data_IF_893613878899
#
_entry.id   IF_893613878899
#
_cell.length_a   1.000
_cell.length_b   1.000
_cell.length_c   1.000
_cell.angle_alpha   90.00
_cell.angle_beta   90.00
_cell.angle_gamma   90.00
#
_symmetry.space_group_name_H-M   'P 1'
#
loop_
_entity.id
_entity.type
_entity.pdbx_description
1 polymer ?
#
# COMPACT_ATOMS: atom_id res chain seq x y z
N UNK A 1 11.45 32.00 1.73
CA UNK A 1 10.52 30.84 1.57
C UNK A 1 12.35 30.11 1.38
N UNK A 2 13.05 29.95 1.23
CA UNK A 2 14.22 29.14 1.34
C UNK A 2 14.71 28.25 2.93
N UNK A 3 14.47 29.26 3.99
CA UNK A 3 14.39 28.80 5.52
C UNK A 3 13.32 27.20 5.37
N UNK A 4 12.78 27.49 5.24
CA UNK A 4 11.49 25.92 5.07
C UNK A 4 12.13 25.13 4.58
N UNK A 5 12.22 25.23 3.49
CA UNK A 5 12.78 23.92 2.33
C UNK A 5 14.20 23.47 2.97
N UNK A 6 15.45 24.30 3.62
CA UNK A 6 16.11 23.83 4.53
C UNK A 6 15.63 22.93 5.47
N UNK A 7 15.22 23.80 6.35
CA UNK A 7 14.51 22.68 7.37
C UNK A 7 13.64 20.98 7.02
N UNK A 8 12.92 21.25 6.16
CA UNK A 8 12.69 19.98 5.16
C UNK A 8 13.54 19.29 4.49
N UNK A 9 14.61 19.85 4.33
CA UNK A 9 15.76 18.69 4.25
C UNK A 9 16.44 18.37 5.03
N UNK A 10 16.74 19.41 6.07
CA UNK A 10 17.40 18.37 6.97
C UNK A 10 16.74 17.45 8.01
N UNK A 11 15.05 18.01 7.96
CA UNK A 11 13.88 16.67 8.46
C UNK A 11 14.67 15.39 7.66
N UNK A 12 13.89 15.67 6.56
CA UNK A 12 14.47 13.89 5.41
C UNK A 12 16.23 13.60 5.79
N UNK A 13 17.29 14.61 5.48
CA UNK A 13 18.00 13.82 6.02
C UNK A 13 18.59 12.77 7.70
N UNK A 14 17.74 13.28 8.45
CA UNK A 14 18.11 13.17 9.87
C UNK A 14 16.35 11.93 10.44
N UNK A 15 16.15 11.07 8.66
CA UNK A 15 14.97 10.35 9.06
C UNK A 15 13.81 10.27 9.72
N UNK A 16 13.84 12.12 9.68
CA UNK A 16 12.14 12.24 10.24
C UNK A 16 12.07 12.00 11.78
N UNK A 17 12.98 11.30 12.79
CA UNK A 17 12.89 10.92 14.10
C UNK A 17 14.14 11.98 14.75
N UNK A 18 14.95 12.12 14.34
CA UNK A 18 16.45 12.91 15.14
C UNK A 18 15.87 14.81 14.96
N UNK A 19 14.87 14.50 15.84
CA UNK A 19 14.03 15.97 15.51
C UNK A 19 15.82 16.64 16.39
N UNK A 20 16.17 16.14 17.74
CA UNK A 20 17.16 16.55 18.02
C UNK A 20 18.40 17.38 17.56
N UNK A 21 19.08 16.27 16.81
CA UNK A 21 20.17 16.41 16.10
C UNK A 21 19.63 18.00 14.82
N UNK A 22 18.25 17.41 14.44
CA UNK A 22 17.78 18.49 13.12
C UNK A 22 18.03 19.80 14.16
N UNK A 23 17.02 19.56 15.36
CA UNK A 23 16.79 21.41 16.00
C UNK A 23 18.57 21.96 16.28
N UNK A 24 19.45 21.67 16.56
CA UNK A 24 20.64 21.85 16.73
C UNK A 24 21.03 22.28 15.10
N UNK A 25 20.83 21.57 14.39
CA UNK A 25 21.38 22.28 12.90
C UNK A 25 20.78 22.99 12.61
N UNK A 26 19.39 23.49 12.81
CA UNK A 26 18.48 24.82 12.59
C UNK A 26 19.10 26.14 13.17
N UNK A 27 19.80 25.70 14.38
CA UNK A 27 20.08 26.72 15.10
C UNK A 27 21.39 27.46 14.45
N UNK A 28 22.56 26.14 14.25
CA UNK A 28 23.59 26.57 13.55
C UNK A 28 23.39 27.40 12.57
N UNK A 29 22.27 27.39 11.56
CA UNK A 29 22.09 28.02 10.52
C UNK A 29 21.45 29.29 10.50
N UNK A 30 21.07 29.59 12.33
CA UNK A 30 20.30 30.99 12.54
C UNK A 30 19.08 30.70 11.88
N UNK A 31 18.35 29.23 12.13
CA UNK A 31 17.09 29.28 11.86
C UNK A 31 16.38 29.25 13.26
N UNK A 32 15.58 30.06 14.11
CA UNK A 32 14.48 29.97 15.40
C UNK A 32 13.25 28.64 14.91
N UNK A 33 13.80 27.59 15.28
CA UNK A 33 12.86 26.94 15.31
C UNK A 33 12.18 26.39 16.87
N UNK A 34 11.01 25.72 17.33
CA UNK A 34 10.42 25.34 18.18
C UNK A 34 10.11 23.89 18.06
N UNK A 35 11.42 23.57 19.44
CA UNK A 35 11.57 21.98 19.46
C UNK A 35 10.13 20.80 19.40
N UNK A 36 8.82 21.19 19.93
CA UNK A 36 8.00 20.63 19.94
C UNK A 36 7.26 20.77 18.74
N UNK A 37 7.34 22.01 17.76
CA UNK A 37 6.75 22.37 16.89
C UNK A 37 7.46 22.07 15.55
N UNK A 38 9.05 21.33 15.73
CA UNK A 38 9.82 20.35 14.50
C UNK A 38 9.36 18.98 15.23
N UNK A 39 9.24 18.65 15.65
CA UNK A 39 8.52 16.93 16.05
C UNK A 39 7.48 17.05 15.64
N UNK A 40 6.26 17.60 15.35
CA UNK A 40 5.07 17.73 14.51
C UNK A 40 5.17 18.20 13.30
N UNK A 41 6.18 18.66 12.74
CA UNK A 41 6.27 19.43 11.44
C UNK A 41 7.02 17.97 10.97
N UNK A 42 8.13 17.27 11.46
CA UNK A 42 8.59 15.92 11.04
C UNK A 42 7.89 15.02 10.82
N UNK A 43 6.90 14.74 11.36
CA UNK A 43 5.52 13.98 11.27
C UNK A 43 4.75 13.95 10.59
N UNK A 44 4.54 15.32 10.21
CA UNK A 44 3.49 15.91 9.21
C UNK A 44 4.15 16.13 7.70
N UNK A 45 5.13 15.83 7.57
CA UNK A 45 6.21 15.96 6.08
C UNK A 45 6.40 14.41 6.53
N UNK A 46 6.40 13.34 6.94
CA UNK A 46 6.99 12.00 6.46
C UNK A 46 5.33 11.64 6.17
N UNK A 47 4.53 11.84 6.85
CA UNK A 47 2.74 11.51 6.05
C UNK A 47 2.40 11.63 4.66
N UNK A 48 3.22 13.30 4.39
CA UNK A 48 2.46 13.92 3.38
C UNK A 48 3.53 13.06 2.14
N UNK A 49 4.99 12.73 2.49
CA UNK A 49 6.19 12.04 1.66
C UNK A 49 5.66 10.74 1.51
N UNK A 50 5.24 9.98 2.42
CA UNK A 50 4.05 8.67 2.27
C UNK A 50 3.11 8.83 1.67
N UNK A 51 2.31 9.81 1.50
CA UNK A 51 0.90 9.54 1.02
C UNK A 51 1.34 9.86 -0.74
N UNK A 52 2.01 10.95 -1.15
CA UNK A 52 2.78 11.28 -2.37
C UNK A 52 3.35 9.84 -3.08
N UNK A 53 4.24 9.05 -2.11
CA UNK A 53 4.73 7.75 -3.21
C UNK A 53 3.81 6.76 -3.12
N UNK A 54 2.94 6.56 -2.55
CA UNK A 54 1.55 5.88 -2.33
C UNK A 54 0.37 6.50 -3.85
N UNK A 55 0.33 7.63 -3.90
CA UNK A 55 -0.24 8.48 -4.89
C UNK A 55 0.60 8.35 -6.35
N UNK A 56 1.95 8.17 -6.27
CA UNK A 56 2.83 7.76 -7.43
C UNK A 56 3.04 6.62 -8.29
N UNK A 57 2.80 5.92 -6.89
CA UNK A 57 2.29 4.28 -7.13
C UNK A 57 1.24 3.93 -8.41
N UNK A 58 0.19 4.28 -7.83
CA UNK A 58 -1.26 4.32 -8.27
C UNK A 58 -1.38 4.76 -9.61
N UNK A 59 -0.88 5.80 -9.27
CA UNK A 59 -0.60 7.10 -11.23
C UNK A 59 -0.02 6.00 -12.06
N UNK A 60 1.21 5.58 -11.45
CA UNK A 60 1.82 4.48 -12.24
C UNK A 60 1.73 3.23 -12.69
N UNK A 61 0.45 2.92 -12.10
CA UNK A 61 -0.07 1.55 -12.03
C UNK A 61 -1.74 1.73 -12.81
N UNK A 62 -1.98 2.93 -12.48
CA UNK A 62 -3.10 4.11 -13.92
C UNK A 62 -2.62 4.33 -14.98
N UNK A 63 -1.38 3.96 -15.40
CA UNK A 63 -0.57 4.82 -16.72
C UNK A 63 -0.63 3.07 -17.54
N UNK A 64 0.05 2.33 -16.65
CA UNK A 64 -0.34 0.96 -17.21
C UNK A 64 -0.71 0.28 -18.15
N UNK A 65 -1.96 -0.06 -16.93
CA UNK A 65 -3.31 -0.28 -17.05
C UNK A 65 -4.50 0.33 -18.40
N UNK A 66 -3.58 1.51 -18.70
CA UNK A 66 -4.23 2.72 -19.67
C UNK A 66 -3.51 2.57 -20.97
N UNK A 67 -2.46 1.95 -21.25
CA UNK A 67 -1.63 1.23 -22.38
C UNK A 67 -2.12 0.25 -23.25
N UNK A 68 -2.44 -0.46 -22.40
CA UNK A 68 -3.40 -2.03 -22.76
C UNK A 68 -4.60 -1.88 -23.26
N UNK A 69 -5.30 -1.15 -23.15
CA UNK A 69 -6.89 -1.13 -23.77
C UNK A 69 -6.92 -0.53 -24.92
N UNK A 70 -5.94 -0.74 -26.12
CA UNK A 70 -6.15 -1.02 -27.38
C UNK A 70 -5.83 -2.04 -28.28
N UNK A 71 -5.35 -3.15 -27.74
CA UNK A 71 -5.41 -4.39 -28.87
C UNK A 71 -6.07 -5.47 -27.78
N UNK A 72 -7.55 -5.50 -28.87
CA UNK A 72 -7.52 -6.81 -28.74
C UNK A 72 -8.42 -7.90 -27.61
N UNK A 73 -9.35 -8.21 -27.82
CA UNK A 73 -9.71 -9.74 -26.81
C UNK A 73 -8.91 -10.68 -26.95
N UNK A 74 -7.89 -10.38 -26.15
CA UNK A 74 -6.57 -11.95 -26.05
C UNK A 74 -7.10 -12.30 -24.28
N UNK A 75 -7.85 -13.88 -25.14
CA UNK A 75 -8.11 -15.10 -24.23
C UNK A 75 -6.84 -14.93 -23.59
N UNK A 76 -7.23 -15.51 -22.17
CA UNK A 76 -6.01 -15.31 -21.54
C UNK A 76 -5.74 -17.43 -21.54
N UNK A 77 -4.00 -17.07 -23.02
CA UNK A 77 -3.77 -18.59 -22.93
C UNK A 77 -3.19 -18.88 -21.70
N UNK A 78 -3.87 -19.53 -20.91
CA UNK A 78 -2.79 -20.64 -19.99
C UNK A 78 -2.06 -21.48 -21.13
N UNK A 79 -0.63 -21.48 -21.11
CA UNK A 79 0.08 -22.18 -22.15
C UNK A 79 -0.02 -23.31 -20.78
N UNK A 80 -0.65 -24.30 -21.10
CA UNK A 80 -0.38 -25.50 -20.47
C UNK A 80 0.76 -26.07 -21.20
N UNK A 81 1.97 -25.76 -20.12
CA UNK A 81 3.26 -26.78 -20.09
C UNK A 81 3.00 -27.76 -19.75
N UNK A 82 2.66 -28.75 -20.64
CA UNK A 82 2.92 -30.24 -20.56
C UNK A 82 4.40 -30.41 -19.89
N UNK A 83 5.00 -30.78 -18.56
CA UNK A 83 5.66 -30.92 -18.14
C UNK A 83 5.61 -32.98 -17.85
N UNK A 84 6.08 -33.21 -18.86
CA UNK A 84 6.62 -34.75 -19.19
C UNK A 84 7.06 -35.02 -18.03
N UNK A 85 6.39 -36.10 -17.16
CA UNK A 85 7.36 -36.44 -15.93
C UNK A 85 8.02 -37.54 -16.74
N UNK A 86 9.35 -37.42 -17.32
CA UNK A 86 9.98 -38.06 -17.62
C UNK A 86 10.72 -38.80 -16.67
N UNK A 87 10.95 -40.12 -16.19
CA UNK A 87 11.18 -40.92 -16.10
C UNK A 87 12.92 -41.06 -15.79
N UNK A 88 13.77 -41.54 -14.78
CA UNK A 88 15.18 -41.55 -15.06
C UNK A 88 15.83 -42.41 -15.79
N UNK A 89 17.05 -41.73 -15.95
CA UNK A 89 18.20 -42.56 -16.05
C UNK A 89 19.41 -41.74 -16.89
N UNK A 90 20.74 -41.32 -15.95
CA UNK A 90 22.16 -41.19 -16.58
C UNK A 90 21.87 -39.86 -17.54
N UNK A 91 23.54 -39.12 -17.13
CA UNK A 91 25.00 -39.31 -16.73
C UNK A 91 25.66 -38.57 -16.89
N UNK A 92 26.72 -38.36 -15.92
CA UNK A 92 27.23 -37.07 -15.98
C UNK A 92 28.58 -36.93 -17.62
N UNK A 93 27.85 -35.44 -17.90
CA UNK A 93 29.66 -35.29 -18.95
C UNK A 93 30.46 -34.44 -19.01
N UNK A 94 31.37 -34.37 -18.79
CA UNK A 94 32.37 -33.30 -18.70
C UNK A 94 32.63 -32.06 -19.37
N UNK A 95 32.67 -30.73 -19.79
CA UNK A 95 33.23 -29.86 -21.20
C UNK A 95 33.04 -28.41 -20.35
N UNK A 96 33.58 -27.52 -20.80
CA UNK A 96 33.60 -26.31 -20.81
C UNK A 96 32.32 -25.97 -21.28
N UNK A 97 31.80 -24.88 -20.69
CA UNK A 97 32.41 -22.98 -21.13
C UNK A 97 32.13 -21.92 -19.82
N UNK A 98 32.51 -20.95 -19.49
CA UNK A 98 31.94 -19.96 -18.89
C UNK A 98 30.73 -19.51 -18.88
N UNK A 99 30.04 -19.02 -17.71
CA UNK A 99 29.17 -17.64 -17.34
C UNK A 99 28.01 -17.80 -16.96
N UNK A 100 27.25 -17.04 -16.18
CA UNK A 100 26.34 -16.45 -15.57
C UNK A 100 26.35 -16.83 -14.12
N UNK A 101 26.34 -16.12 -13.38
CA UNK A 101 26.24 -15.15 -12.25
C UNK A 101 25.38 -16.28 -10.90
N UNK A 102 25.42 -16.79 -10.33
CA UNK A 102 24.59 -17.30 -8.77
C UNK A 102 23.14 -16.55 -8.90
N UNK A 103 22.52 -16.76 -9.58
CA UNK A 103 21.10 -16.52 -9.45
C UNK A 103 20.29 -17.74 -8.40
N UNK A 104 20.38 -16.93 -7.31
CA UNK A 104 19.59 -17.94 -6.26
C UNK A 104 18.35 -18.12 -6.57
N UNK A 105 17.83 -19.64 -6.47
CA UNK A 105 17.00 -20.65 -6.70
C UNK A 105 15.64 -19.66 -6.13
N UNK A 106 15.07 -19.03 -7.26
CA UNK A 106 13.60 -18.10 -6.96
C UNK A 106 12.57 -19.12 -5.69
N UNK A 107 12.81 -20.46 -6.15
CA UNK A 107 12.01 -21.71 -5.37
C UNK A 107 12.26 -21.65 -3.60
N UNK A 108 13.49 -21.38 -3.60
CA UNK A 108 14.40 -20.70 -2.34
C UNK A 108 13.11 -19.56 -1.26
N UNK A 109 13.08 -18.27 -2.40
CA UNK A 109 12.59 -16.99 -1.73
C UNK A 109 11.12 -17.42 -1.57
N UNK A 110 10.20 -18.10 -2.21
CA UNK A 110 8.60 -18.11 -2.16
C UNK A 110 8.38 -18.55 -0.19
N UNK A 111 9.64 -19.99 -0.31
CA UNK A 111 9.42 -20.68 1.10
C UNK A 111 9.82 -19.41 2.90
N UNK A 112 10.32 -18.11 2.23
CA UNK A 112 10.53 -17.10 3.00
C UNK A 112 9.54 -16.31 3.28
N UNK A 113 8.65 -16.12 2.29
CA UNK A 113 7.11 -14.98 2.42
C UNK A 113 6.09 -15.95 3.09
N UNK A 114 5.73 -16.63 3.64
CA UNK A 114 4.89 -17.44 4.33
C UNK A 114 5.23 -16.83 5.76
N UNK A 115 4.64 -16.08 6.47
CA UNK A 115 4.06 -15.40 8.03
C UNK A 115 4.02 -17.02 8.36
N UNK A 116 4.80 -17.17 9.96
CA UNK A 116 5.14 -18.27 10.69
C UNK A 116 3.61 -18.95 10.67
N UNK A 117 2.93 -19.93 10.53
CA UNK A 117 1.31 -20.06 11.73
C UNK A 117 0.57 -19.45 11.04
N UNK A 118 0.19 -19.41 9.78
CA UNK A 118 -1.03 -19.15 9.02
C UNK A 118 -0.91 -20.05 7.57
N UNK A 119 -1.67 -20.91 7.66
CA UNK A 119 -2.06 -21.46 6.84
C UNK A 119 -2.76 -20.69 5.45
N UNK A 120 -2.78 -20.74 4.17
CA UNK A 120 -3.83 -19.85 3.53
C UNK A 120 -5.07 -20.32 3.70
N UNK A 121 -5.69 -21.49 3.75
CA UNK A 121 -7.26 -21.80 4.21
C UNK A 121 -7.61 -21.18 5.69
N UNK A 122 -6.58 -20.77 6.88
CA UNK A 122 -7.16 -20.29 7.93
C UNK A 122 -7.46 -18.45 7.84
N UNK A 123 -6.60 -18.13 6.53
CA UNK A 123 -6.61 -17.10 6.13
C UNK A 123 -7.86 -16.60 5.52
N UNK A 124 -8.33 -17.25 4.33
CA UNK A 124 -8.84 -17.41 3.35
C UNK A 124 -10.29 -17.81 4.43
N UNK A 125 -10.55 -18.13 5.89
CA UNK A 125 -11.86 -18.24 6.69
C UNK A 125 -11.92 -17.02 7.15
N UNK A 126 -10.70 -16.56 7.70
CA UNK A 126 -10.76 -15.39 8.47
C UNK A 126 -11.22 -13.76 8.12
N UNK A 127 -10.30 -13.29 6.45
CA UNK A 127 -11.24 -12.76 5.64
C UNK A 127 -12.86 -12.97 5.54
N UNK A 128 -13.20 -14.09 5.09
CA UNK A 128 -14.62 -14.44 5.33
C UNK A 128 -15.53 -14.32 6.07
N UNK A 129 -14.80 -14.41 7.56
CA UNK A 129 -15.56 -14.21 8.46
C UNK A 129 -16.19 -11.99 8.78
N UNK A 130 -14.61 -11.64 8.88
CA UNK A 130 -14.16 -10.08 8.48
C UNK A 130 -15.55 -9.62 7.89
N UNK A 131 -15.26 -9.85 6.50
CA UNK A 131 -16.07 -9.19 4.92
C UNK A 131 -17.40 -9.12 5.62
N UNK A 132 -17.94 -10.82 5.97
CA UNK A 132 -18.93 -11.03 6.52
C UNK A 132 -19.95 -9.74 7.76
N UNK A 133 -19.32 -9.75 8.67
CA UNK A 133 -19.60 -8.47 9.99
C UNK A 133 -19.06 -7.13 9.17
N UNK A 134 -18.08 -7.00 8.14
CA UNK A 134 -18.54 -5.51 7.80
C UNK A 134 -20.02 -5.63 6.93
N UNK A 135 -20.16 -6.61 6.35
CA UNK A 135 -21.68 -6.21 5.43
C UNK A 135 -23.16 -5.84 6.15
N UNK A 136 -22.87 -7.16 7.69
CA UNK A 136 -23.83 -7.03 8.33
C UNK A 136 -24.30 -5.54 9.02
N UNK A 137 -23.11 -5.25 9.50
CA UNK A 137 -22.77 -3.70 10.07
C UNK A 137 -22.89 -2.33 8.73
N UNK A 138 -22.86 -2.52 7.76
CA UNK A 138 -22.91 -1.87 6.58
C UNK A 138 -24.47 -1.68 6.14
N UNK A 139 -24.69 -2.96 6.12
CA UNK A 139 -26.75 -3.15 6.14
C UNK A 139 -27.55 -2.26 7.17
N UNK A 140 -26.70 -2.43 8.81
CA UNK A 140 -27.49 -1.60 9.67
C UNK A 140 -27.59 0.05 9.80
N UNK A 141 -26.25 0.44 9.20
CA UNK A 141 -25.85 1.54 8.66
C UNK A 141 -26.86 2.48 8.18
N UNK A 142 -27.17 1.56 6.88
CA UNK A 142 -27.70 1.94 5.80
C UNK A 142 -29.20 2.07 6.11
N UNK A 143 -29.88 0.93 7.16
CA UNK A 143 -31.45 1.14 7.60
C UNK A 143 -31.03 2.21 8.57
N UNK A 144 -30.47 2.60 9.77
CA UNK A 144 -30.28 3.66 10.31
C UNK A 144 -30.00 4.94 9.64
N UNK A 145 -29.13 4.98 8.44
CA UNK A 145 -29.88 6.60 7.54
C UNK A 145 -30.99 6.47 7.07
N UNK A 146 -31.41 5.61 6.44
CA UNK A 146 -32.92 5.57 5.92
C UNK A 146 -33.92 5.86 6.69
N UNK A 147 -33.69 6.05 8.27
CA UNK A 147 -34.42 5.86 9.24
C UNK A 147 -34.82 7.45 9.59
N UNK A 148 -33.29 8.30 9.69
CA UNK A 148 -33.00 9.67 9.74
C UNK A 148 -33.53 10.62 8.52
N UNK A 149 -33.57 9.84 7.52
CA UNK A 149 -33.85 10.68 6.25
C UNK A 149 -35.32 10.66 6.43
N UNK A 150 -36.16 9.57 6.80
CA UNK A 150 -37.70 9.34 6.74
C UNK A 150 -37.96 10.70 8.01
N UNK A 151 -37.20 10.35 8.72
CA UNK A 151 -37.61 11.52 10.33
C UNK A 151 -37.25 13.04 9.97
N UNK A 152 -36.27 12.96 9.31
CA UNK A 152 -35.89 15.10 8.17
C UNK A 152 -37.13 15.22 7.54
N UNK A 153 -37.98 14.06 6.85
CA UNK A 153 -39.05 14.42 6.16
C UNK A 153 -40.03 14.79 6.56
N UNK A 154 -40.19 13.63 7.62
CA UNK A 154 -41.42 14.38 8.81
C UNK A 154 -40.87 15.53 9.57
N UNK A 155 -40.39 15.70 9.69
CA UNK A 155 -40.35 17.85 10.48
C UNK A 155 -40.48 18.40 9.51
N UNK A 156 -39.70 18.65 8.71
CA UNK A 156 -39.71 19.56 7.41
C UNK A 156 -41.55 19.67 6.91
N UNK A 157 -41.99 18.99 6.95
CA UNK A 157 -43.36 18.65 6.60
C UNK A 157 -44.29 18.97 7.98
N UNK A 158 -44.49 19.05 9.06
CA UNK A 158 -44.62 19.36 9.99
C UNK A 158 -44.39 20.75 10.42
N UNK A 159 -42.90 21.15 9.93
CA UNK A 159 -43.14 22.87 9.59
C UNK A 159 -43.42 23.73 8.40
N UNK A 160 -44.07 22.93 7.56
CA UNK A 160 -44.61 23.49 6.24
C UNK A 160 -46.15 23.82 6.24
N UNK A 161 -46.72 22.93 7.62
CA UNK A 161 -48.13 22.67 8.18
C UNK A 161 -48.48 24.14 8.99
N UNK A 162 -47.38 24.29 9.26
CA UNK A 162 -47.37 25.50 10.35
C UNK A 162 -47.34 27.14 10.50
N UNK A 163 -47.60 27.64 9.42
CA UNK A 163 -48.01 28.93 8.50
C UNK A 163 -49.59 28.74 7.66
#
# INVERSE_FOLDING_TARGET
>A
MEKLETVKSLVRANNYKNNDVTYKQCLDMGVSVNRVGLEIFARKLRAMDRAEEIEAHKNHSMQYSQSQRLHGESMLSFEKSSIEYGSGYQRPSSGSVAELKKVSNIANLESRRKMPGYSPSERKKEITFELGTIKVREYELLQELNLLIAEESHDKSKQAATF
#
